data_IF_404677376274
#
_entry.id   IF_404677376274
#
_cell.length_a   1.000
_cell.length_b   1.000
_cell.length_c   1.000
_cell.angle_alpha   90.00
_cell.angle_beta   90.00
_cell.angle_gamma   90.00
#
_symmetry.space_group_name_H-M   'P 1'
#
loop_
_entity.id
_entity.type
_entity.pdbx_description
1 polymer ?
#
# COMPACT_ATOMS: atom_id res chain seq x y z
N UNK A 1 -10.04 6.46 -20.82
CA UNK A 1 -10.77 6.09 -22.00
C UNK A 1 -10.04 4.69 -22.31
N UNK A 2 -11.23 3.79 -22.79
CA UNK A 2 -10.12 2.28 -22.97
C UNK A 2 -10.66 2.40 -24.69
N UNK A 3 -9.02 2.55 -25.32
CA UNK A 3 -8.66 2.25 -26.71
C UNK A 3 -7.97 0.81 -26.46
N UNK A 4 -8.03 -0.08 -27.61
CA UNK A 4 -7.67 -0.88 -27.99
C UNK A 4 -7.43 -1.32 -29.40
N UNK A 5 -6.94 -2.69 -29.40
CA UNK A 5 -6.80 -3.05 -31.16
C UNK A 5 -7.48 -2.71 -32.06
N UNK A 6 -9.19 -3.16 -31.30
CA UNK A 6 -10.36 -3.08 -32.45
C UNK A 6 -10.95 -1.94 -32.40
N UNK A 7 -10.84 -0.50 -31.60
CA UNK A 7 -11.02 0.86 -31.88
C UNK A 7 -11.30 1.56 -33.25
N UNK A 8 -12.57 1.41 -33.90
CA UNK A 8 -12.28 2.65 -35.12
C UNK A 8 -11.15 3.61 -34.83
N UNK A 9 -10.53 3.52 -36.23
CA UNK A 9 -9.65 4.49 -36.36
C UNK A 9 -10.24 6.14 -36.81
N UNK A 10 -10.30 6.91 -36.15
CA UNK A 10 -10.72 8.57 -36.86
C UNK A 10 -9.28 8.78 -37.58
N UNK A 11 -10.22 9.61 -38.65
CA UNK A 11 -9.49 10.66 -39.80
C UNK A 11 -8.38 11.37 -39.30
N UNK A 12 -7.91 11.67 -38.01
CA UNK A 12 -6.97 12.26 -37.34
C UNK A 12 -5.88 11.05 -37.11
N UNK A 13 -5.89 9.73 -37.34
CA UNK A 13 -5.29 8.70 -37.39
C UNK A 13 -5.42 8.28 -35.50
N UNK A 14 -6.01 8.74 -34.65
CA UNK A 14 -6.58 8.25 -33.48
C UNK A 14 -7.51 7.27 -33.37
N UNK A 15 -7.48 6.42 -32.50
CA UNK A 15 -8.51 5.67 -31.75
C UNK A 15 -9.65 5.68 -31.55
N UNK A 16 -10.91 5.55 -32.02
CA UNK A 16 -12.11 6.13 -31.04
C UNK A 16 -12.27 5.28 -30.08
N UNK A 17 -12.09 5.93 -28.60
CA UNK A 17 -12.65 5.44 -27.35
C UNK A 17 -13.83 4.51 -27.28
N UNK A 18 -13.95 3.17 -26.86
CA UNK A 18 -15.53 2.43 -26.69
C UNK A 18 -15.85 2.69 -25.24
N UNK A 19 -14.95 3.09 -24.46
CA UNK A 19 -15.33 3.28 -23.44
C UNK A 19 -14.81 4.70 -22.44
N UNK A 20 -15.70 5.47 -21.92
CA UNK A 20 -14.97 6.12 -20.78
C UNK A 20 -15.52 6.45 -19.42
N UNK A 21 -14.60 6.22 -18.03
CA UNK A 21 -14.77 6.37 -17.40
C UNK A 21 -14.67 7.38 -16.82
N UNK A 22 -15.95 8.20 -15.80
CA UNK A 22 -15.86 9.92 -15.28
C UNK A 22 -14.96 9.37 -14.14
N UNK A 23 -14.15 9.87 -13.67
CA UNK A 23 -13.32 10.11 -12.56
C UNK A 23 -14.17 11.33 -11.89
N UNK A 24 -14.21 10.84 -10.44
CA UNK A 24 -14.92 11.98 -9.02
C UNK A 24 -13.41 13.59 -9.26
N UNK A 25 -14.37 14.70 -8.75
CA UNK A 25 -13.15 15.83 -9.08
C UNK A 25 -12.24 15.74 -10.20
N UNK A 26 -11.30 16.68 -10.03
CA UNK A 26 -10.58 17.04 -10.60
C UNK A 26 -9.00 16.13 -10.71
N UNK A 27 -9.09 14.53 -11.04
CA UNK A 27 -7.73 13.89 -10.77
C UNK A 27 -6.47 14.41 -11.43
N UNK A 28 -5.27 14.13 -10.88
CA UNK A 28 -4.08 14.73 -11.35
C UNK A 28 -3.50 13.28 -11.67
N UNK A 29 -3.95 12.57 -12.52
CA UNK A 29 -2.94 11.42 -13.57
C UNK A 29 -1.82 11.71 -14.10
N UNK A 30 -0.81 10.88 -13.35
CA UNK A 30 0.91 10.90 -13.56
C UNK A 30 1.13 11.84 -12.63
N UNK A 31 1.33 12.77 -12.07
CA UNK A 31 2.42 13.49 -10.71
C UNK A 31 1.14 12.84 -9.40
N UNK A 32 0.00 12.64 -9.48
CA UNK A 32 -0.66 12.27 -8.61
C UNK A 32 -0.90 10.93 -8.33
N UNK A 33 0.18 10.87 -7.35
CA UNK A 33 0.42 9.45 -6.69
C UNK A 33 -1.25 9.11 -6.22
N UNK A 34 -1.99 9.48 -5.02
CA UNK A 34 -3.68 9.00 -4.70
C UNK A 34 -4.13 8.64 -5.78
N UNK A 35 -4.58 9.64 -6.72
CA UNK A 35 -5.33 9.19 -7.68
C UNK A 35 -4.81 8.59 -8.86
N UNK A 36 -3.30 8.20 -8.89
CA UNK A 36 -3.19 7.15 -9.86
C UNK A 36 -3.41 5.65 -9.37
N UNK A 37 -3.39 5.39 -7.24
CA UNK A 37 -3.86 4.64 -7.02
C UNK A 37 -4.91 4.68 -6.96
N UNK A 38 -5.93 5.39 -6.76
CA UNK A 38 -7.53 5.04 -7.05
C UNK A 38 -7.72 4.88 -8.45
N UNK A 39 -6.81 5.36 -9.38
CA UNK A 39 -7.63 4.65 -10.73
C UNK A 39 -7.57 3.37 -10.97
N UNK A 40 -6.40 3.07 -10.93
CA UNK A 40 -5.15 1.47 -10.68
C UNK A 40 -7.03 0.23 -10.01
N UNK A 41 -7.36 0.58 -9.27
CA UNK A 41 -8.20 0.29 -8.95
C UNK A 41 -9.26 -0.51 -9.17
N UNK A 42 -9.56 0.47 -10.69
CA UNK A 42 -11.10 -0.03 -11.63
C UNK A 42 -10.30 -1.56 -11.81
N UNK A 43 -9.08 -1.16 -12.23
CA UNK A 43 -8.41 -2.68 -13.19
C UNK A 43 -8.01 -3.62 -12.23
N UNK A 44 -7.74 -3.80 -11.14
CA UNK A 44 -6.74 -4.57 -10.31
C UNK A 44 -7.96 -6.40 -10.54
N UNK A 45 -7.19 -6.95 -10.42
CA UNK A 45 -7.81 -8.78 -10.36
C UNK A 45 -7.28 -8.77 -9.49
N UNK A 46 -7.90 -10.43 -8.27
CA UNK A 46 -7.15 -11.16 -7.38
C UNK A 46 -7.68 -10.09 -6.31
N UNK A 47 -7.30 -11.18 -5.02
CA UNK A 47 -7.84 -10.91 -3.61
C UNK A 47 -6.58 -9.79 -2.82
N UNK A 48 -5.42 -9.58 -3.54
CA UNK A 48 -4.34 -9.10 -2.99
C UNK A 48 -3.94 -8.24 -3.94
N UNK A 49 -3.51 -7.03 -3.28
CA UNK A 49 -2.67 -5.90 -3.72
C UNK A 49 -1.47 -5.78 -3.75
N UNK A 50 -0.70 -5.67 -4.30
CA UNK A 50 0.61 -5.39 -3.73
C UNK A 50 0.94 -3.89 -4.43
N UNK A 51 1.30 -2.63 -3.53
CA UNK A 51 1.74 -1.53 -4.13
C UNK A 51 3.07 -1.45 -4.19
N UNK A 52 3.94 -0.50 -5.11
CA UNK A 52 4.78 -0.68 -5.44
C UNK A 52 5.62 0.79 -5.97
N UNK A 53 6.06 1.53 -5.24
CA UNK A 53 6.79 2.62 -5.72
C UNK A 53 7.62 2.94 -7.33
N UNK A 54 7.54 3.77 -7.63
CA UNK A 54 8.50 3.81 -9.29
C UNK A 54 9.70 3.50 -9.27
N UNK A 55 10.10 3.84 -7.78
CA UNK A 55 12.07 3.57 -7.78
C UNK A 55 12.42 2.38 -7.12
N UNK A 56 11.28 1.22 -6.50
CA UNK A 56 11.45 0.18 -6.00
C UNK A 56 11.26 -0.69 -6.93
N UNK A 57 12.01 -1.97 -6.73
CA UNK A 57 12.58 -2.93 -7.45
C UNK A 57 12.98 -4.43 -6.59
N UNK A 58 12.60 -5.44 -6.99
CA UNK A 58 13.06 -6.52 -5.77
C UNK A 58 13.77 -7.66 -6.77
N UNK A 59 14.64 -8.15 -5.89
CA UNK A 59 15.35 -9.06 -6.50
C UNK A 59 14.13 -10.79 -7.01
N UNK A 60 15.09 -11.77 -7.60
CA UNK A 60 13.96 -12.74 -8.15
C UNK A 60 13.67 -13.11 -6.84
N UNK A 61 14.66 -13.60 -6.10
CA UNK A 61 14.47 -14.22 -4.64
C UNK A 61 13.33 -14.17 -3.72
N UNK A 62 13.14 -12.65 -3.93
CA UNK A 62 11.95 -12.42 -3.03
C UNK A 62 10.55 -12.65 -3.72
N UNK A 63 10.68 -13.11 -4.84
CA UNK A 63 9.42 -13.44 -5.51
C UNK A 63 8.89 -14.95 -4.97
N UNK A 64 10.06 -15.93 -4.24
CA UNK A 64 9.87 -16.93 -4.16
C UNK A 64 8.99 -17.00 -2.72
N UNK A 65 9.29 -15.87 -2.02
CA UNK A 65 8.68 -15.94 -0.44
C UNK A 65 7.19 -15.16 -0.90
N UNK A 66 6.73 -14.59 -1.58
CA UNK A 66 5.35 -14.15 -1.94
C UNK A 66 4.47 -14.84 -1.48
N UNK A 67 4.41 -16.44 -1.99
CA UNK A 67 3.51 -17.27 -1.43
C UNK A 67 3.44 -17.20 0.32
N UNK A 68 4.72 -16.99 1.11
CA UNK A 68 4.98 -16.95 2.38
C UNK A 68 3.67 -15.75 3.02
N UNK A 69 4.33 -14.55 2.12
CA UNK A 69 3.26 -13.04 2.61
C UNK A 69 2.12 -13.19 2.57
N UNK A 70 1.84 -13.91 1.57
CA UNK A 70 0.27 -14.11 1.73
C UNK A 70 -0.35 -14.92 2.50
N UNK A 71 0.39 -15.79 2.85
CA UNK A 71 -0.10 -16.52 4.05
C UNK A 71 -0.39 -15.73 5.55
N UNK A 72 0.49 -14.70 5.56
CA UNK A 72 0.17 -14.15 6.43
C UNK A 72 -1.39 -13.15 6.88
N UNK A 73 -2.02 -13.23 5.82
CA UNK A 73 -3.29 -12.20 5.90
C UNK A 73 -4.07 -13.59 6.52
N UNK A 74 -4.24 -14.57 7.17
CA UNK A 74 -4.68 -15.83 7.61
C UNK A 74 -5.78 -16.30 7.48
N UNK A 75 -6.29 -16.39 5.53
CA UNK A 75 -7.28 -16.69 5.04
C UNK A 75 -7.04 -18.00 4.26
N UNK A 76 -5.87 -18.32 4.56
CA UNK A 76 -5.94 -20.07 3.77
C UNK A 76 -6.56 -20.96 4.66
N UNK A 77 -7.29 -20.68 6.12
CA UNK A 77 -7.65 -22.20 6.41
C UNK A 77 -9.56 -21.29 6.65
N UNK A 78 -9.68 -22.30 5.50
CA UNK A 78 -11.96 -21.75 5.65
C UNK A 78 -11.95 -22.63 6.84
N UNK A 79 -12.88 -21.28 7.63
CA UNK A 79 -13.76 -22.05 9.10
C UNK A 79 -14.44 -22.81 7.78
N UNK A 80 -15.05 -23.87 8.40
CA UNK A 80 -15.94 -25.12 8.09
C UNK A 80 -17.45 -24.55 8.65
N UNK A 81 -17.24 -23.36 9.28
CA UNK A 81 -18.87 -23.46 10.37
C UNK A 81 -19.22 -21.75 9.65
N UNK A 82 -20.55 -22.01 8.96
CA UNK A 82 -21.48 -20.39 8.60
C UNK A 82 -21.39 -19.79 10.28
N UNK A 83 -20.81 -18.67 10.02
CA UNK A 83 -20.95 -17.60 10.98
C UNK A 83 -22.27 -17.23 11.36
N UNK A 84 -23.31 -17.03 10.23
CA UNK A 84 -25.14 -17.24 10.01
C UNK A 84 -25.70 -18.43 10.48
N UNK A 85 -24.99 -19.83 10.97
CA UNK A 85 -25.97 -20.97 11.22
C UNK A 85 -26.80 -20.35 12.46
N UNK A 86 -28.20 -20.73 12.60
CA UNK A 86 -29.09 -21.01 13.84
C UNK A 86 -29.00 -21.27 14.64
N UNK A 87 -28.34 -20.70 15.92
CA UNK A 87 -28.04 -21.92 17.24
C UNK A 87 -26.60 -22.05 17.70
N UNK A 88 -25.72 -21.16 16.52
CA UNK A 88 -24.08 -21.02 16.79
C UNK A 88 -24.14 -19.81 18.11
N UNK A 89 -23.63 -19.81 19.13
CA UNK A 89 -23.34 -19.05 20.13
C UNK A 89 -21.91 -18.16 19.32
N UNK A 90 -21.91 -16.95 19.33
CA UNK A 90 -21.11 -15.84 18.95
C UNK A 90 -19.84 -16.49 19.74
N UNK A 91 -19.01 -17.56 19.57
CA UNK A 91 -17.88 -17.48 20.30
C UNK A 91 -16.93 -16.72 20.13
N UNK A 92 -16.28 -15.56 21.57
CA UNK A 92 -15.45 -14.69 21.29
C UNK A 92 -13.94 -15.80 20.18
N UNK A 93 -14.14 -15.54 19.01
CA UNK A 93 -13.26 -15.89 17.81
C UNK A 93 -11.97 -14.78 18.26
N UNK A 94 -10.93 -15.44 19.16
CA UNK A 94 -9.63 -14.45 19.79
C UNK A 94 -8.84 -13.79 18.33
N UNK A 95 -9.44 -14.19 17.12
CA UNK A 95 -8.77 -13.97 16.00
C UNK A 95 -9.82 -13.48 15.30
N UNK A 96 -10.91 -12.71 15.57
CA UNK A 96 -12.08 -12.30 14.26
C UNK A 96 -11.37 -11.15 13.92
N UNK A 97 -10.81 -10.40 14.20
CA UNK A 97 -10.13 -9.28 13.05
C UNK A 97 -8.79 -9.79 11.69
N UNK A 98 -9.73 -9.73 10.47
CA UNK A 98 -8.85 -9.50 9.30
C UNK A 98 -7.79 -9.15 9.38
N UNK A 99 -6.27 -9.91 8.62
CA UNK A 99 -5.49 -8.78 8.15
C UNK A 99 -5.87 -8.24 7.27
N UNK A 100 -5.97 -6.73 7.25
CA UNK A 100 -6.18 -5.85 6.12
C UNK A 100 -5.03 -5.90 5.06
N UNK A 101 -3.62 -5.48 5.81
CA UNK A 101 -2.37 -4.89 5.01
C UNK A 101 -1.27 -5.58 5.78
N UNK A 102 -0.20 -6.25 5.06
CA UNK A 102 0.82 -6.81 5.51
C UNK A 102 1.78 -5.96 5.04
N UNK A 103 2.64 -5.53 5.82
CA UNK A 103 3.79 -4.27 5.67
C UNK A 103 5.36 -5.18 5.54
N UNK A 104 5.98 -4.60 4.40
CA UNK A 104 7.20 -5.04 4.29
C UNK A 104 8.21 -4.16 4.55
N UNK A 105 9.67 -4.62 4.80
CA UNK A 105 10.68 -4.00 4.73
C UNK A 105 10.73 -3.54 3.03
N UNK A 106 11.93 -2.04 3.31
CA UNK A 106 12.11 -1.83 2.48
C UNK A 106 14.26 -1.63 2.78
N UNK A 107 14.64 -1.62 1.70
CA UNK A 107 16.23 -1.71 1.89
C UNK A 107 16.82 -0.43 0.77
N UNK A 108 17.71 0.79 1.13
CA UNK A 108 18.14 1.46 -0.14
C UNK A 108 19.23 1.53 -0.31
N UNK A 109 19.19 0.91 -1.66
CA UNK A 109 20.18 0.29 -2.07
C UNK A 109 21.21 1.16 -3.13
N UNK A 110 20.82 2.70 -2.82
CA UNK A 110 21.61 3.93 -3.19
C UNK A 110 22.34 4.36 -1.94
N UNK A 111 22.66 3.55 -1.09
CA UNK A 111 23.24 3.79 -0.27
C UNK A 111 24.92 3.80 -0.42
N UNK A 112 25.99 4.48 0.63
CA UNK A 112 27.38 5.16 0.23
C UNK A 112 27.67 6.12 -0.75
N UNK A 113 26.59 6.93 -0.87
CA UNK A 113 26.52 8.20 -1.38
C UNK A 113 27.27 9.28 -0.68
N UNK A 114 27.67 9.29 0.49
CA UNK A 114 28.34 9.28 1.55
C UNK A 114 27.60 9.67 3.06
N UNK A 115 28.76 10.11 4.13
CA UNK A 115 28.01 10.02 5.51
C UNK A 115 27.02 10.19 5.50
N UNK A 116 25.95 11.41 4.88
CA UNK A 116 25.17 12.16 5.15
C UNK A 116 23.92 10.84 4.42
N UNK A 117 24.36 10.59 3.82
CA UNK A 117 23.52 9.43 2.60
C UNK A 117 23.33 8.36 3.63
N UNK A 118 24.05 7.88 4.00
CA UNK A 118 24.58 6.74 4.99
C UNK A 118 23.60 6.55 6.34
N UNK A 119 23.35 8.09 7.26
CA UNK A 119 22.73 8.17 8.11
C UNK A 119 21.61 7.89 7.66
N UNK A 120 20.94 8.61 6.53
CA UNK A 120 19.40 8.70 6.08
C UNK A 120 18.75 7.62 5.57
N UNK A 121 19.91 6.19 5.21
CA UNK A 121 19.83 5.09 4.62
C UNK A 121 19.51 3.73 6.14
N UNK A 122 20.45 4.60 7.12
CA UNK A 122 20.11 3.83 8.36
C UNK A 122 19.04 4.72 8.63
N UNK A 123 18.94 5.24 8.92
CA UNK A 123 16.99 5.69 9.55
C UNK A 123 16.17 5.09 9.33
N UNK A 124 15.95 4.79 7.79
CA UNK A 124 14.80 4.73 7.12
C UNK A 124 15.11 2.92 7.00
N UNK A 125 15.89 2.18 7.27
CA UNK A 125 16.04 0.81 7.87
C UNK A 125 15.48 0.61 8.69
N UNK A 126 15.74 1.53 10.37
CA UNK A 126 15.37 1.25 11.37
C UNK A 126 14.14 1.82 11.08
N UNK A 127 13.30 2.53 10.67
CA UNK A 127 12.07 2.72 10.41
C UNK A 127 11.32 1.59 10.18
N UNK A 128 11.72 1.24 9.03
CA UNK A 128 10.79 0.10 8.19
C UNK A 128 10.94 -0.86 8.87
N UNK A 129 11.99 -1.31 10.00
CA UNK A 129 12.30 -2.74 10.50
C UNK A 129 12.24 -2.64 11.81
N UNK A 130 13.07 -2.65 13.08
CA UNK A 130 12.70 -2.10 14.73
C UNK A 130 11.40 -1.49 14.78
N UNK A 131 11.25 -0.45 13.99
CA UNK A 131 10.01 0.45 14.22
C UNK A 131 8.37 -0.27 14.44
N UNK A 132 8.59 -0.34 12.88
CA UNK A 132 7.35 -1.23 12.00
C UNK A 132 6.73 -2.51 13.00
N UNK A 133 8.35 -3.46 13.57
CA UNK A 133 8.11 -4.76 14.01
C UNK A 133 7.66 -4.33 15.51
N UNK A 134 7.66 -3.71 16.25
CA UNK A 134 7.46 -2.72 17.58
C UNK A 134 5.82 -2.49 17.28
N UNK A 135 5.77 -1.90 16.60
CA UNK A 135 4.34 -0.93 16.45
C UNK A 135 3.03 -2.29 16.16
N UNK A 136 3.81 -3.19 15.03
CA UNK A 136 3.03 -3.97 14.74
C UNK A 136 2.33 -4.91 15.99
N UNK A 137 3.35 -5.38 17.14
CA UNK A 137 3.21 -6.47 17.74
C UNK A 137 2.30 -5.68 18.52
N UNK A 138 2.11 -4.65 18.97
CA UNK A 138 1.34 -3.71 19.81
C UNK A 138 -0.39 -3.20 19.18
N UNK A 139 -0.21 -3.46 17.82
CA UNK A 139 -1.19 -2.92 17.06
C UNK A 139 -1.46 -1.44 16.67
N UNK A 140 -0.38 -1.06 16.73
CA UNK A 140 -0.13 0.47 16.42
C UNK A 140 0.40 0.53 15.11
N UNK A 141 0.83 -0.04 13.85
CA UNK A 141 1.82 0.03 12.69
C UNK A 141 0.61 0.47 11.87
N UNK A 142 0.63 1.76 10.94
CA UNK A 142 0.08 2.06 10.02
C UNK A 142 0.80 1.70 8.62
N UNK A 143 0.16 2.24 7.54
CA UNK A 143 0.80 1.82 6.38
C UNK A 143 1.22 3.64 5.81
N UNK A 144 2.60 3.28 5.82
CA UNK A 144 3.55 4.05 5.78
C UNK A 144 4.06 4.76 3.93
N UNK A 145 3.66 3.22 3.27
CA UNK A 145 4.34 3.29 1.81
C UNK A 145 4.10 2.27 1.79
N UNK A 146 5.01 1.79 0.30
CA UNK A 146 4.98 0.67 -0.21
C UNK A 146 6.32 0.12 0.37
N UNK A 147 6.63 -1.26 0.03
CA UNK A 147 6.13 -2.61 -0.56
C UNK A 147 5.18 -3.59 0.07
N UNK A 148 3.89 -2.69 1.05
CA UNK A 148 2.61 -3.04 1.46
C UNK A 148 1.95 -4.08 0.65
N UNK A 149 1.37 -5.27 1.47
CA UNK A 149 0.68 -5.92 0.37
C UNK A 149 -0.94 -6.17 1.11
N UNK A 150 -2.29 -5.31 0.36
CA UNK A 150 -3.33 -5.22 0.66
C UNK A 150 -4.28 -6.44 0.46
N UNK A 151 -4.94 -6.19 1.27
CA UNK A 151 -6.43 -7.04 1.20
C UNK A 151 -7.31 -6.24 0.48
N UNK A 152 -7.60 -6.39 -1.02
CA UNK A 152 -8.39 -5.68 -1.81
C UNK A 152 -9.86 -5.81 -1.44
N UNK A 153 -10.23 -6.91 -1.39
CA UNK A 153 -11.56 -7.42 -0.84
C UNK A 153 -12.09 -6.36 0.68
N UNK A 154 -10.90 -6.02 1.22
CA UNK A 154 -11.35 -5.54 2.53
C UNK A 154 -11.09 -3.94 1.99
N UNK A 155 -10.29 -3.57 1.68
CA UNK A 155 -10.56 -2.24 1.40
C UNK A 155 -10.56 -1.69 0.36
N UNK A 156 -11.15 -2.58 -0.37
CA UNK A 156 -11.86 -1.75 -1.86
C UNK A 156 -13.65 -1.23 -1.02
N UNK A 157 -14.05 -2.49 -0.49
CA UNK A 157 -14.97 -2.20 0.17
C UNK A 157 -15.55 -1.24 1.33
N UNK A 158 -14.02 -0.55 2.13
CA UNK A 158 -14.07 0.38 3.42
C UNK A 158 -13.68 2.20 2.71
N UNK A 159 -13.49 2.17 1.08
CA UNK A 159 -13.10 3.74 0.97
C UNK A 159 -11.22 3.52 0.72
N UNK A 160 -11.15 2.32 0.01
CA UNK A 160 -10.01 2.42 -0.80
C UNK A 160 -8.52 2.29 -0.22
N UNK A 161 -7.71 2.35 -1.01
CA UNK A 161 -6.48 2.19 -0.78
C UNK A 161 -6.07 3.59 -0.73
N UNK A 162 -6.04 4.67 -0.61
CA UNK A 162 -6.01 6.12 -0.72
C UNK A 162 -6.39 7.24 -1.12
N UNK A 163 -6.64 8.42 -0.49
CA UNK A 163 -7.30 9.64 -0.27
C UNK A 163 -6.61 10.78 -1.06
N UNK A 164 -7.07 11.18 -2.51
CA UNK A 164 -6.29 12.21 -2.95
C UNK A 164 -6.70 13.70 -2.45
N UNK A 165 -7.60 13.82 -1.82
CA UNK A 165 -8.13 15.28 -1.29
C UNK A 165 -6.83 16.07 -0.65
N UNK A 166 -6.17 16.91 -1.80
CA UNK A 166 -5.17 17.69 -1.57
C UNK A 166 -5.57 18.76 -0.41
N UNK A 167 -4.83 18.86 0.18
CA UNK A 167 -5.03 19.94 1.34
C UNK A 167 -5.42 18.99 2.49
N UNK A 168 -5.89 18.34 2.69
CA UNK A 168 -7.06 17.51 3.82
C UNK A 168 -5.78 17.12 4.24
N UNK A 169 -5.10 16.00 3.45
CA UNK A 169 -4.65 14.53 4.01
C UNK A 169 -3.29 14.74 3.52
N UNK A 170 -2.28 15.33 4.24
CA UNK A 170 -0.46 15.55 4.46
C UNK A 170 0.13 14.28 3.97
N UNK A 171 -0.63 13.24 4.09
CA UNK A 171 0.08 11.68 4.05
C UNK A 171 -0.88 10.96 3.70
N UNK A 172 -1.31 10.57 2.27
CA UNK A 172 -1.78 9.66 1.10
C UNK A 172 -2.12 8.12 2.15
N UNK A 173 -0.98 7.47 2.39
CA UNK A 173 -0.62 5.94 2.83
C UNK A 173 -1.31 6.01 4.21
N UNK A 174 -1.12 7.17 4.80
CA UNK A 174 -1.68 6.70 6.49
C UNK A 174 -2.89 6.47 6.49
N UNK A 175 -3.55 7.21 5.76
CA UNK A 175 -5.37 7.04 5.85
C UNK A 175 -5.53 5.50 5.47
N UNK A 176 -5.13 4.88 4.36
CA UNK A 176 -5.67 3.05 4.24
C UNK A 176 -4.92 2.58 5.79
N UNK A 177 -3.75 3.08 6.51
CA UNK A 177 -3.92 2.30 7.45
C UNK A 177 -5.00 2.73 8.78
N UNK A 178 -5.09 3.95 8.86
CA UNK A 178 -6.33 4.33 9.90
C UNK A 178 -7.38 3.72 9.20
N UNK A 179 -7.70 3.82 8.33
CA UNK A 179 -8.79 3.00 7.67
C UNK A 179 -9.32 1.30 7.93
N UNK A 180 -7.77 0.82 7.52
CA UNK A 180 -8.05 -0.68 7.88
C UNK A 180 -8.19 -0.65 9.58
N UNK A 181 -7.42 0.02 10.27
CA UNK A 181 -7.23 -0.21 12.40
C UNK A 181 -8.77 0.17 12.88
N UNK A 182 -9.06 1.35 12.04
CA UNK A 182 -10.52 1.70 12.20
C UNK A 182 -11.93 1.18 11.94
N UNK A 183 -11.88 0.52 10.90
CA UNK A 183 -12.58 -0.62 10.61
C UNK A 183 -12.79 -2.04 10.99
N UNK A 184 -11.68 -2.62 11.89
CA UNK A 184 -11.25 -3.27 12.59
C UNK A 184 -10.36 -5.00 11.63
N UNK A 185 -10.03 -3.87 11.13
CA UNK A 185 -8.60 -4.78 10.35
C UNK A 185 -7.39 -4.74 11.58
N UNK A 186 -6.33 -5.84 11.09
CA UNK A 186 -4.98 -5.52 11.51
C UNK A 186 -3.95 -5.27 10.28
N UNK A 187 -2.90 -4.96 11.04
CA UNK A 187 -1.96 -4.61 9.96
C UNK A 187 -0.36 -5.26 10.52
N UNK A 188 -0.16 -6.22 9.78
CA UNK A 188 0.86 -7.39 9.94
C UNK A 188 2.11 -6.51 9.76
N UNK A 189 3.83 -6.88 10.27
CA UNK A 189 4.71 -6.44 9.58
C UNK A 189 5.88 -8.18 9.16
N UNK A 190 5.92 -8.54 8.14
CA UNK A 190 6.95 -9.35 7.84
C UNK A 190 8.11 -8.44 7.38
N UNK A 191 9.21 -9.38 7.55
CA UNK A 191 11.00 -8.98 7.74
C UNK A 191 11.53 -10.09 6.85
N UNK A 192 11.01 -11.12 6.38
CA UNK A 192 11.78 -11.83 5.91
C UNK A 192 11.54 -11.42 3.86
N UNK A 193 10.55 -10.72 3.39
CA UNK A 193 10.25 -10.26 2.58
C UNK A 193 10.87 -8.76 2.56
N UNK A 194 11.32 -8.38 1.54
CA UNK A 194 12.13 -6.67 1.15
C UNK A 194 11.88 -6.40 -0.45
N UNK A 195 11.75 -5.16 -0.27
CA UNK A 195 12.32 -4.49 -1.46
C UNK A 195 13.18 -3.26 -1.40
N UNK A 196 13.69 -3.15 -2.66
CA UNK A 196 14.90 -2.17 -2.44
C UNK A 196 14.37 -0.89 -2.91
N UNK A 197 14.42 0.11 -2.85
CA UNK A 197 14.54 1.54 -2.55
C UNK A 197 15.65 2.53 -3.24
N UNK A 198 15.02 2.78 -4.52
CA UNK A 198 16.50 3.50 -5.00
C UNK A 198 16.01 5.30 -4.58
N UNK A 199 17.09 5.49 -3.48
CA UNK A 199 16.85 7.48 -3.27
C UNK A 199 17.58 8.12 -3.60
N UNK A 200 17.51 9.50 -3.84
CA UNK A 200 18.80 10.28 -3.79
C UNK A 200 19.20 10.92 -3.04
N UNK A 201 20.19 10.39 -1.78
CA UNK A 201 20.43 11.24 -1.19
C UNK A 201 20.96 12.55 -0.59
N UNK A 202 20.59 13.62 -1.70
CA UNK A 202 21.00 15.10 -1.42
C UNK A 202 20.24 15.61 -0.54
N UNK A 203 20.62 16.36 0.26
CA UNK A 203 20.44 17.02 1.40
C UNK A 203 18.80 17.26 1.38
N UNK A 204 18.42 18.18 0.35
CA UNK A 204 17.26 18.16 0.30
C UNK A 204 15.97 17.58 -0.09
N UNK A 205 16.92 16.02 -0.76
CA UNK A 205 15.92 15.26 -0.48
C UNK A 205 15.50 14.41 0.61
N UNK A 206 16.81 14.49 1.51
CA UNK A 206 16.50 13.95 2.72
C UNK A 206 15.48 14.88 4.09
N UNK A 207 16.07 15.89 3.14
CA UNK A 207 15.26 16.90 4.21
C UNK A 207 13.54 17.04 4.17
N UNK A 208 12.98 16.65 2.74
CA UNK A 208 11.89 16.36 2.23
C UNK A 208 11.36 15.26 3.03
N UNK A 209 12.09 13.91 2.49
CA UNK A 209 11.40 13.05 3.48
C UNK A 209 11.13 13.11 4.91
N UNK A 210 12.07 13.66 5.74
CA UNK A 210 11.96 13.67 7.21
C UNK A 210 10.91 14.70 7.39
N UNK A 211 10.57 15.44 6.99
CA UNK A 211 9.44 16.26 6.71
C UNK A 211 8.33 15.89 6.36
N UNK A 212 8.09 15.05 5.02
CA UNK A 212 6.91 14.25 5.10
C UNK A 212 6.51 13.35 6.70
N UNK A 213 7.50 12.50 6.73
CA UNK A 213 7.64 11.60 7.92
C UNK A 213 7.04 12.75 9.66
N UNK A 214 7.73 14.11 9.46
CA UNK A 214 7.71 14.54 10.74
C UNK A 214 6.14 15.20 10.68
N UNK A 215 5.70 15.59 9.90
CA UNK A 215 3.94 15.94 9.18
C UNK A 215 3.12 15.02 10.18
N UNK A 216 3.54 13.66 9.73
CA UNK A 216 2.32 13.15 10.62
C UNK A 216 1.22 12.67 9.81
N UNK A 217 0.38 12.74 11.16
CA UNK A 217 -0.97 12.48 10.81
C UNK A 217 -2.12 14.10 10.90
N UNK A 218 -1.26 15.03 9.89
CA UNK A 218 -1.81 16.18 9.97
C UNK A 218 -2.85 16.34 9.29
N UNK A 219 -4.11 16.73 9.35
CA UNK A 219 -4.90 17.48 8.42
C UNK A 219 -5.04 18.99 8.49
N UNK A 220 -4.69 19.43 7.93
CA UNK A 220 -5.49 21.20 7.64
C UNK A 220 -6.55 21.62 7.33
#
# INVERSE_FOLDING_TARGET
ALIDGHCEILDNGRRRPKFRVQLSGNPILGDGKSDNQNHALIFYRGEYIQLIDANQDNYLEECLKIRSVLAEFEELNVEQVNPYAPGLRYEEQTTNHPVAIVGAREYIFSENSGVLGDVAAGKEQTFGTLFARTLSQIGGKLHYGHPDFINATFMTTRGGVSKAQKGLHLNEDIYAGMNAMLRGGRIKHCEYYQCGKGRDLGFGTILNFTTKIGIGMGEK
#
